data_IF_818752737434
#
_entry.id   IF_818752737434
#
_cell.length_a   1.000
_cell.length_b   1.000
_cell.length_c   1.000
_cell.angle_alpha   90.00
_cell.angle_beta   90.00
_cell.angle_gamma   90.00
#
_symmetry.space_group_name_H-M   'P 1'
#
loop_
_entity.id
_entity.type
_entity.pdbx_description
1 polymer ?
#
# COMPACT_ATOMS: atom_id res chain seq x y z
N UNK A 1 -2.78 4.39 -18.99
CA UNK A 1 -2.77 3.32 -18.40
C UNK A 1 -1.34 2.45 -18.71
N UNK A 2 -1.01 1.50 -17.26
CA UNK A 2 0.34 0.80 -17.03
C UNK A 2 0.14 -0.34 -17.86
N UNK A 3 1.08 -0.75 -18.77
CA UNK A 3 0.93 -2.20 -19.36
C UNK A 3 1.26 -3.15 -17.72
N UNK A 4 0.24 -4.46 -18.05
CA UNK A 4 -0.10 -5.40 -17.45
C UNK A 4 1.14 -6.22 -17.17
N UNK A 5 1.72 -6.64 -17.99
CA UNK A 5 3.25 -7.29 -18.35
C UNK A 5 4.21 -6.19 -17.38
N UNK A 6 4.02 -4.97 -17.43
CA UNK A 6 4.90 -3.93 -16.49
C UNK A 6 4.58 -3.97 -15.05
N UNK A 7 3.29 -4.53 -14.47
CA UNK A 7 2.50 -4.62 -13.56
C UNK A 7 3.31 -5.67 -12.58
N UNK A 8 3.42 -6.82 -13.51
CA UNK A 8 3.08 -8.28 -13.28
C UNK A 8 4.56 -8.66 -13.06
N UNK A 9 5.47 -8.18 -13.86
CA UNK A 9 7.08 -7.67 -13.50
C UNK A 9 7.37 -6.87 -12.14
N UNK A 10 6.80 -6.03 -11.94
CA UNK A 10 7.25 -5.73 -10.44
C UNK A 10 6.55 -6.32 -9.29
N UNK A 11 5.31 -7.10 -9.22
CA UNK A 11 4.95 -7.72 -8.75
C UNK A 11 6.20 -8.90 -8.13
N UNK A 12 6.63 -9.26 -9.44
CA UNK A 12 7.61 -10.61 -9.43
C UNK A 12 8.82 -10.04 -8.41
N UNK A 13 9.32 -8.90 -9.02
CA UNK A 13 10.31 -8.15 -8.42
C UNK A 13 10.32 -8.31 -7.00
N UNK A 14 8.98 -7.82 -6.45
CA UNK A 14 8.99 -7.50 -4.82
C UNK A 14 8.89 -9.04 -4.07
N UNK A 15 8.11 -10.17 -4.62
CA UNK A 15 8.29 -11.54 -4.46
C UNK A 15 9.88 -11.87 -4.03
N UNK A 16 10.66 -11.46 -4.69
CA UNK A 16 12.50 -11.66 -4.37
C UNK A 16 12.95 -10.50 -3.88
N UNK A 17 12.59 -9.35 -3.43
CA UNK A 17 12.52 -8.66 -2.12
C UNK A 17 12.63 -8.80 -0.50
N UNK A 18 13.60 -8.11 -0.19
CA UNK A 18 13.91 -8.17 1.17
C UNK A 18 12.17 -8.13 2.00
N UNK A 19 12.19 -8.40 3.22
CA UNK A 19 10.77 -8.14 3.99
C UNK A 19 10.84 -6.19 4.09
N UNK A 20 11.34 -6.05 4.28
CA UNK A 20 11.54 -4.10 4.43
C UNK A 20 11.17 -3.32 3.02
N UNK A 21 11.40 -3.73 2.06
CA UNK A 21 11.13 -3.54 0.30
C UNK A 21 9.47 -3.99 0.33
N UNK A 22 8.86 -4.97 0.57
CA UNK A 22 8.47 -5.61 0.57
C UNK A 22 7.41 -4.94 1.71
N UNK A 23 7.63 -4.09 3.09
CA UNK A 23 6.63 -3.47 3.63
C UNK A 23 6.58 -2.45 2.90
N UNK A 24 7.40 -1.52 2.72
CA UNK A 24 7.51 -0.16 2.05
C UNK A 24 5.99 -0.14 0.81
N UNK A 25 6.86 -1.26 -0.71
CA UNK A 25 5.56 -1.55 -1.24
C UNK A 25 4.26 -1.91 -0.92
N UNK A 26 4.20 -2.14 0.00
CA UNK A 26 2.68 -2.59 0.61
C UNK A 26 2.39 -1.37 1.47
N UNK A 27 2.66 -0.21 2.33
CA UNK A 27 2.63 1.14 2.51
C UNK A 27 2.30 1.89 1.22
N UNK A 28 2.84 2.19 0.44
CA UNK A 28 2.29 2.88 -0.98
C UNK A 28 1.46 2.20 -1.47
N UNK A 29 1.33 1.14 -1.48
CA UNK A 29 -0.11 0.83 -2.37
C UNK A 29 -1.34 0.75 -1.44
N UNK A 30 -1.22 0.51 0.14
CA UNK A 30 -2.64 0.58 0.88
C UNK A 30 -3.20 2.55 0.45
N UNK A 31 -1.55 3.46 0.77
CA UNK A 31 -1.76 4.86 0.40
C UNK A 31 -2.62 5.17 -0.59
N UNK A 32 -2.50 4.74 -1.89
CA UNK A 32 -2.50 4.66 -3.31
C UNK A 32 -3.77 3.91 -3.59
N UNK A 33 -4.23 2.95 -2.51
CA UNK A 33 -5.84 2.66 -3.03
C UNK A 33 -7.15 3.38 -2.08
N UNK A 34 -6.02 4.26 -1.64
CA UNK A 34 -6.99 4.95 -0.21
C UNK A 34 -7.18 6.08 0.10
N UNK A 35 -5.88 6.91 -1.07
CA UNK A 35 -6.20 8.55 -0.80
C UNK A 35 -7.10 9.10 -2.15
N UNK A 36 -7.50 10.41 -1.90
CA UNK A 36 -8.61 11.10 -2.54
C UNK A 36 -7.98 11.15 -4.13
N UNK A 37 -8.69 11.75 -5.07
CA UNK A 37 -8.11 12.35 -6.47
C UNK A 37 -6.60 13.40 -6.49
N UNK A 38 -6.77 13.61 -5.40
CA UNK A 38 -5.87 14.79 -5.11
C UNK A 38 -4.64 13.91 -4.46
N UNK A 39 -4.76 12.96 -4.65
CA UNK A 39 -3.32 12.15 -3.69
C UNK A 39 -3.28 12.06 -1.85
N UNK A 40 -4.15 12.77 -1.50
CA UNK A 40 -4.18 13.27 -0.20
C UNK A 40 -5.22 12.36 0.77
N UNK A 41 -4.53 12.01 1.97
CA UNK A 41 -5.60 10.69 3.18
C UNK A 41 -5.70 12.05 4.24
N UNK A 42 -7.12 12.49 4.95
CA UNK A 42 -7.55 13.40 5.87
C UNK A 42 -7.37 12.55 6.84
N UNK A 43 -6.81 13.08 8.30
CA UNK A 43 -6.60 12.72 9.43
C UNK A 43 -7.94 11.54 9.80
N UNK A 44 -9.05 11.73 9.63
CA UNK A 44 -10.38 10.59 9.78
C UNK A 44 -9.88 9.19 9.02
N UNK A 45 -9.43 9.74 7.74
CA UNK A 45 -9.36 7.97 6.98
C UNK A 45 -8.35 7.62 7.25
N UNK A 46 -7.14 8.27 7.73
CA UNK A 46 -5.60 7.88 7.97
C UNK A 46 -6.01 7.13 9.46
N UNK A 47 -6.84 7.32 10.14
CA UNK A 47 -7.59 7.04 11.80
C UNK A 47 -8.39 5.73 11.09
N UNK A 48 -8.98 5.34 10.23
CA UNK A 48 -9.88 3.99 9.90
C UNK A 48 -9.23 3.74 9.31
N UNK A 49 -8.18 4.14 8.08
CA UNK A 49 -7.30 2.84 7.58
C UNK A 49 -6.27 1.91 8.61
N UNK A 50 -5.42 2.87 9.42
CA UNK A 50 -5.06 1.98 10.49
C UNK A 50 -5.50 1.37 11.35
N UNK A 51 -7.01 1.71 11.73
CA UNK A 51 -7.80 1.05 12.22
C UNK A 51 -7.99 -0.49 11.66
N UNK A 52 -8.62 -0.47 11.00
CA UNK A 52 -9.08 -1.35 9.88
C UNK A 52 -7.64 -2.32 9.27
N UNK A 53 -6.85 -2.13 9.03
CA UNK A 53 -5.42 -2.75 8.49
C UNK A 53 -4.33 -3.47 9.54
N UNK A 54 -4.69 -2.70 10.53
CA UNK A 54 -3.44 -2.97 11.52
C UNK A 54 -4.09 -2.63 12.55
N UNK A 55 -5.51 -2.76 13.29
CA UNK A 55 -5.94 -2.89 14.31
C UNK A 55 -5.55 -4.11 14.84
N UNK A 56 -5.11 -5.39 14.51
CA UNK A 56 -4.89 -6.72 15.16
C UNK A 56 -3.51 -6.54 15.76
N UNK A 57 -2.69 -5.44 15.05
CA UNK A 57 -1.18 -5.30 15.88
C UNK A 57 -0.98 -4.62 17.00
N UNK A 58 -2.38 -3.70 16.88
CA UNK A 58 -1.93 -3.03 17.98
C UNK A 58 -3.16 -3.45 19.51
N UNK A 59 -3.58 -4.76 19.56
CA UNK A 59 -3.66 -5.71 20.79
C UNK A 59 -3.14 -5.87 21.78
#
# INVERSE_FOLDING_TARGET
>A
SIPIAKQLASIKALGKGSDLEKAFATVVLVYNNSADPEGKLSKGETKSLLQTQFGGFMQ
#
